data_IF_500615678896
#
_entry.id   IF_500615678896
#
_cell.length_a   1.000
_cell.length_b   1.000
_cell.length_c   1.000
_cell.angle_alpha   90.00
_cell.angle_beta   90.00
_cell.angle_gamma   90.00
#
_symmetry.space_group_name_H-M   'P 1'
#
loop_
_entity.id
_entity.type
_entity.pdbx_description
1 polymer ?
#
# COMPACT_ATOMS: atom_id res chain seq x y z
N UNK A 1 -18.45 -6.57 -21.36
CA UNK A 1 -17.88 -7.76 -21.84
C UNK A 1 -18.86 -8.89 -21.89
N UNK A 2 -19.41 -9.86 -22.26
CA UNK A 2 -19.48 -11.28 -21.71
C UNK A 2 -18.11 -11.97 -21.40
N UNK A 3 -17.53 -12.04 -21.71
CA UNK A 3 -15.99 -12.92 -21.42
C UNK A 3 -15.71 -11.92 -20.06
N UNK A 4 -15.29 -10.49 -20.06
CA UNK A 4 -15.46 -9.96 -18.76
C UNK A 4 -15.90 -10.42 -17.30
N UNK A 5 -17.72 -10.71 -17.97
CA UNK A 5 -18.58 -11.00 -16.76
C UNK A 5 -17.94 -12.42 -15.75
N UNK A 6 -18.04 -13.33 -17.17
CA UNK A 6 -17.71 -14.96 -16.79
C UNK A 6 -16.39 -15.19 -16.28
N UNK A 7 -14.92 -14.21 -16.79
CA UNK A 7 -13.91 -13.89 -15.70
C UNK A 7 -13.70 -13.42 -14.46
N UNK A 8 -14.73 -12.27 -14.20
CA UNK A 8 -15.51 -11.93 -12.90
C UNK A 8 -15.62 -12.95 -12.34
N UNK A 9 -16.78 -13.90 -12.55
CA UNK A 9 -17.30 -15.26 -12.05
C UNK A 9 -16.27 -15.27 -11.44
N UNK A 10 -15.74 -16.19 -11.87
CA UNK A 10 -14.91 -17.20 -11.91
C UNK A 10 -13.25 -16.95 -10.86
N UNK A 11 -13.21 -15.78 -11.42
CA UNK A 11 -12.09 -15.26 -9.94
C UNK A 11 -12.89 -15.28 -8.45
N UNK A 12 -14.27 -14.42 -8.33
CA UNK A 12 -14.85 -14.37 -7.08
C UNK A 12 -14.91 -15.40 -6.78
N UNK A 13 -15.63 -16.58 -7.20
CA UNK A 13 -15.85 -18.32 -7.08
C UNK A 13 -14.51 -19.06 -6.73
N UNK A 14 -13.67 -18.88 -7.40
CA UNK A 14 -11.90 -19.49 -7.06
C UNK A 14 -12.09 -19.93 -6.11
N UNK A 15 -12.18 -18.73 -4.80
CA UNK A 15 -11.87 -19.56 -3.36
C UNK A 15 -12.91 -20.86 -2.46
N UNK A 16 -13.90 -20.64 -3.15
CA UNK A 16 -15.05 -21.89 -2.62
C UNK A 16 -14.94 -23.06 -3.61
N UNK A 17 -14.02 -22.95 -4.83
CA UNK A 17 -14.16 -23.89 -5.57
C UNK A 17 -12.63 -24.99 -5.13
N UNK A 18 -11.90 -24.49 -4.70
CA UNK A 18 -10.36 -24.83 -3.81
C UNK A 18 -10.42 -25.82 -3.04
N UNK A 19 -10.48 -27.21 -3.71
CA UNK A 19 -10.55 -28.61 -2.13
C UNK A 19 -9.68 -28.16 -1.24
N UNK A 20 -8.67 -27.83 -1.45
CA UNK A 20 -7.36 -27.31 -0.14
C UNK A 20 -6.87 -26.31 -0.64
N UNK A 21 -6.49 -25.25 0.66
CA UNK A 21 -5.75 -24.16 0.68
C UNK A 21 -5.51 -23.70 1.65
N UNK A 22 -4.80 -22.02 1.92
CA UNK A 22 -4.80 -21.54 3.27
C UNK A 22 -6.26 -20.96 3.83
N UNK A 23 -6.25 -21.00 5.35
CA UNK A 23 -7.00 -19.95 5.63
C UNK A 23 -6.77 -18.81 5.15
N UNK A 24 -7.52 -17.52 4.39
CA UNK A 24 -7.35 -16.22 4.38
C UNK A 24 -7.36 -15.41 5.70
N UNK A 25 -7.76 -15.98 6.40
CA UNK A 25 -7.59 -15.25 7.85
C UNK A 25 -6.48 -15.26 8.40
N UNK A 26 -5.26 -16.25 8.18
CA UNK A 26 -4.16 -16.28 8.47
C UNK A 26 -3.37 -15.26 7.71
N UNK A 27 -3.23 -15.44 6.04
CA UNK A 27 -2.94 -14.61 5.39
C UNK A 27 -2.95 -13.36 5.84
N UNK A 28 -4.20 -12.84 6.14
CA UNK A 28 -4.81 -11.50 6.43
C UNK A 28 -3.97 -11.01 8.09
N UNK A 29 -3.90 -12.06 8.87
CA UNK A 29 -3.14 -11.78 10.19
C UNK A 29 -1.77 -11.62 9.83
N UNK A 30 -0.97 -12.35 9.06
CA UNK A 30 0.18 -12.42 8.75
C UNK A 30 0.73 -11.10 8.10
N UNK A 31 0.03 -10.74 6.90
CA UNK A 31 0.31 -9.13 6.27
C UNK A 31 -0.01 -8.09 7.40
N UNK A 32 -0.69 -8.03 8.53
CA UNK A 32 -1.20 -7.01 9.22
C UNK A 32 0.21 -6.99 9.81
N UNK A 33 0.11 -8.19 10.62
CA UNK A 33 2.01 -8.34 11.47
C UNK A 33 2.72 -7.60 10.80
N UNK A 34 3.37 -8.68 9.50
CA UNK A 34 4.43 -8.10 8.71
C UNK A 34 4.43 -6.23 8.78
N UNK A 35 3.45 -5.88 8.10
CA UNK A 35 3.34 -4.42 7.99
C UNK A 35 3.42 -3.70 9.39
N UNK A 36 2.90 -4.30 10.37
CA UNK A 36 3.11 -3.16 11.25
C UNK A 36 4.91 -3.11 12.17
N UNK A 37 4.85 -4.54 11.78
CA UNK A 37 6.54 -5.11 12.17
C UNK A 37 7.50 -4.40 11.28
N UNK A 38 7.60 -4.01 10.17
CA UNK A 38 8.44 -3.61 9.19
C UNK A 38 8.17 -2.09 8.35
N UNK A 39 6.78 -1.60 8.41
CA UNK A 39 6.12 -0.30 7.71
C UNK A 39 5.74 0.23 8.88
N UNK A 40 5.39 -0.02 10.07
CA UNK A 40 4.99 0.93 11.15
C UNK A 40 5.40 2.24 11.48
N UNK A 41 5.48 2.53 12.85
CA UNK A 41 5.86 4.13 13.14
C UNK A 41 7.73 4.07 12.49
N UNK A 42 8.43 3.51 13.06
CA UNK A 42 9.61 3.78 12.92
C UNK A 42 10.11 2.69 11.57
N UNK A 43 10.75 3.55 10.52
CA UNK A 43 10.75 2.73 9.59
C UNK A 43 12.80 2.93 8.59
N UNK A 44 13.01 1.85 8.00
CA UNK A 44 14.31 2.04 7.93
C UNK A 44 14.35 1.38 6.10
N UNK A 45 15.28 1.80 5.32
CA UNK A 45 15.13 1.24 4.29
C UNK A 45 15.39 -0.52 4.08
N UNK A 46 16.32 -0.98 4.68
CA UNK A 46 16.06 -2.36 5.05
C UNK A 46 14.90 -3.29 5.32
N UNK A 47 14.55 -2.45 6.35
CA UNK A 47 13.24 -3.07 6.60
C UNK A 47 11.77 -2.65 5.57
N UNK A 48 11.87 -1.77 5.04
CA UNK A 48 11.05 -1.22 3.75
C UNK A 48 11.47 -2.46 2.44
N UNK A 49 12.46 -3.00 1.97
CA UNK A 49 13.30 -3.73 0.72
C UNK A 49 12.53 -4.71 1.32
N UNK A 50 12.58 -5.48 2.88
CA UNK A 50 12.41 -6.90 3.37
C UNK A 50 10.72 -7.09 2.95
N UNK A 51 9.77 -5.53 3.33
CA UNK A 51 8.49 -5.80 3.46
C UNK A 51 7.77 -6.19 1.86
N UNK A 52 8.55 -5.35 0.69
CA UNK A 52 7.85 -5.35 -0.25
C UNK A 52 8.47 -7.23 -0.49
N UNK A 53 9.11 -7.91 -0.33
CA UNK A 53 9.80 -9.15 -0.66
C UNK A 53 8.61 -9.93 -0.16
N UNK A 54 8.26 -9.74 1.51
CA UNK A 54 7.50 -10.48 2.26
C UNK A 54 5.87 -10.28 1.05
N UNK A 55 5.49 -9.27 0.80
CA UNK A 55 4.56 -8.54 -0.08
C UNK A 55 4.46 -9.87 -1.60
N UNK A 56 5.23 -9.97 -1.66
CA UNK A 56 5.63 -10.53 -3.12
C UNK A 56 5.38 -12.26 -2.57
N UNK A 57 5.64 -12.61 -1.57
CA UNK A 57 5.53 -14.25 -1.26
C UNK A 57 4.05 -14.22 -0.47
N UNK A 58 2.85 -13.11 0.02
CA UNK A 58 1.55 -12.75 0.76
C UNK A 58 1.11 -12.87 -0.81
N UNK A 59 1.32 -12.33 -1.67
CA UNK A 59 0.71 -12.24 -3.17
C UNK A 59 0.82 -14.03 -3.77
N UNK A 60 1.64 -14.78 -3.37
CA UNK A 60 1.54 -16.26 -3.82
C UNK A 60 0.65 -16.79 -3.05
N UNK A 61 0.42 -16.51 -1.36
CA UNK A 61 -0.53 -17.29 -0.52
C UNK A 61 -1.61 -16.70 -0.38
N UNK A 62 -2.17 -15.62 -1.43
CA UNK A 62 -3.85 -15.46 -1.44
C UNK A 62 -4.50 -15.62 -2.23
N UNK A 63 -3.16 -16.41 -3.42
CA UNK A 63 -3.47 -17.05 -4.39
C UNK A 63 -4.08 -18.28 -4.55
N UNK A 64 -3.89 -19.06 -3.71
CA UNK A 64 -3.96 -20.24 -2.91
C UNK A 64 -5.06 -20.91 -1.82
N UNK A 65 -5.66 -19.46 -1.15
CA UNK A 65 -6.68 -19.90 0.03
C UNK A 65 -7.66 -20.42 0.04
N UNK A 66 -8.51 -21.07 0.65
CA UNK A 66 -9.76 -21.77 0.33
C UNK A 66 -10.17 -21.41 1.37
N UNK A 67 -11.79 -21.80 1.77
CA UNK A 67 -12.96 -21.09 2.59
C UNK A 67 -14.17 -21.95 2.57
N UNK A 68 -13.66 -23.17 1.77
CA UNK A 68 -15.42 -24.30 1.83
C UNK A 68 -15.84 -23.61 0.84
N UNK A 69 -17.51 -24.49 0.93
CA UNK A 69 -17.86 -23.98 -0.32
C UNK A 69 -19.36 -23.75 -0.18
N UNK A 70 -19.46 -23.37 1.23
CA UNK A 70 -21.05 -22.26 1.31
C UNK A 70 -20.15 -20.74 1.03
N UNK A 71 -21.42 -20.56 0.29
CA UNK A 71 -21.93 -18.97 -0.07
C UNK A 71 -22.79 -18.05 0.91
N UNK A 72 -23.15 -18.95 1.83
CA UNK A 72 -23.78 -18.36 3.21
C UNK A 72 -22.97 -17.51 3.99
N UNK A 73 -23.06 -16.58 3.76
CA UNK A 73 -22.38 -15.78 4.64
C UNK A 73 -21.33 -16.22 5.09
N UNK A 74 -19.89 -16.66 4.62
CA UNK A 74 -18.54 -17.12 4.46
C UNK A 74 -17.67 -15.61 5.06
N UNK A 75 -17.75 -15.74 5.93
CA UNK A 75 -16.20 -14.29 6.29
C UNK A 75 -14.95 -15.00 5.79
N UNK A 76 -14.63 -15.91 5.81
CA UNK A 76 -13.45 -16.34 4.88
C UNK A 76 -13.62 -16.13 3.11
N UNK A 77 -14.12 -16.65 2.50
CA UNK A 77 -14.60 -16.28 1.24
C UNK A 77 -14.55 -14.38 1.21
N UNK A 78 -15.17 -13.61 1.86
CA UNK A 78 -15.20 -12.14 2.02
C UNK A 78 -13.91 -11.96 1.90
N UNK A 79 -12.77 -12.24 3.48
CA UNK A 79 -11.35 -12.42 3.10
C UNK A 79 -10.80 -12.44 2.15
N UNK A 80 -10.69 -13.48 1.39
CA UNK A 80 -10.17 -14.06 0.64
C UNK A 80 -10.29 -12.97 -0.77
N UNK A 81 -11.66 -12.67 -0.87
CA UNK A 81 -11.87 -11.48 -1.64
C UNK A 81 -10.92 -10.51 -1.82
N UNK A 82 -10.60 -9.66 -0.38
CA UNK A 82 -10.33 -8.42 -0.15
C UNK A 82 -8.96 -8.62 -0.21
N UNK A 83 -7.88 -9.74 0.07
CA UNK A 83 -6.30 -10.00 0.39
C UNK A 83 -5.75 -9.29 -0.53
N UNK A 84 -6.21 -9.61 -1.83
CA UNK A 84 -5.70 -8.82 -3.03
C UNK A 84 -5.03 -7.26 -3.24
N UNK A 85 -6.36 -6.52 -2.48
CA UNK A 85 -6.15 -5.05 -2.63
C UNK A 85 -5.86 -4.90 -1.23
N UNK A 86 -5.88 -5.78 -0.64
CA UNK A 86 -4.78 -5.20 1.47
C UNK A 86 -3.25 -5.13 0.75
N UNK A 87 -2.82 -6.62 -0.05
CA UNK A 87 -1.52 -6.89 -0.33
C UNK A 87 -1.63 -4.92 -1.71
N UNK A 88 -2.12 -5.11 -2.63
CA UNK A 88 -1.73 -3.70 -3.17
C UNK A 88 -1.28 -2.47 -2.83
N UNK A 89 -2.32 -1.82 -1.57
CA UNK A 89 -2.59 -0.93 -0.85
C UNK A 89 -1.53 -0.79 0.05
N UNK A 90 -1.03 -1.88 0.93
CA UNK A 90 0.56 -2.38 1.42
C UNK A 90 1.26 -2.02 0.74
N UNK A 91 1.74 -2.48 -0.49
CA UNK A 91 2.65 -2.53 -1.41
C UNK A 91 3.33 -0.87 -1.94
N UNK A 92 1.99 -0.38 -2.25
CA UNK A 92 2.01 1.20 -2.61
C UNK A 92 2.39 2.23 -1.08
N UNK A 93 1.85 1.57 -0.05
CA UNK A 93 2.32 2.53 1.14
C UNK A 93 3.72 2.09 1.50
N UNK A 94 4.81 0.39 1.17
CA UNK A 94 5.61 0.71 1.42
C UNK A 94 6.85 0.88 0.51
N UNK A 95 6.29 0.98 -1.05
CA UNK A 95 6.99 1.95 -2.50
C UNK A 95 6.96 3.31 -1.74
N UNK A 96 5.82 3.97 -0.96
CA UNK A 96 6.34 5.53 -0.57
C UNK A 96 6.83 5.30 0.06
N UNK A 97 6.81 4.86 1.39
CA UNK A 97 7.87 5.06 2.24
C UNK A 97 9.47 4.76 1.95
N UNK A 98 9.95 3.92 0.70
CA UNK A 98 11.02 3.29 0.51
C UNK A 98 11.86 4.45 -0.28
N UNK A 99 10.82 5.07 -1.16
CA UNK A 99 11.44 6.19 -1.95
C UNK A 99 11.65 7.54 -1.41
N UNK A 100 10.87 8.04 -0.45
CA UNK A 100 10.66 9.01 0.50
C UNK A 100 11.75 8.96 1.39
N UNK A 101 13.30 9.52 1.11
CA UNK A 101 14.09 9.94 1.56
C UNK A 101 14.30 11.00 2.70
N UNK A 102 12.93 11.22 3.79
CA UNK A 102 12.98 12.42 4.63
C UNK A 102 12.52 11.64 6.30
N UNK A 103 12.09 12.26 6.99
CA UNK A 103 10.65 12.10 8.26
C UNK A 103 10.21 13.66 7.88
N UNK A 104 8.79 13.20 8.49
CA UNK A 104 7.65 14.29 8.53
C UNK A 104 6.02 13.65 8.31
N UNK A 105 6.04 14.77 9.44
CA UNK A 105 4.69 13.74 10.04
C UNK A 105 4.06 12.17 10.11
N UNK A 106 3.35 11.30 9.97
CA UNK A 106 2.98 9.68 9.76
C UNK A 106 4.40 9.44 9.27
N UNK A 107 5.14 9.65 8.43
CA UNK A 107 6.64 9.18 7.95
C UNK A 107 7.63 9.76 8.79
N UNK A 108 8.06 8.49 9.71
CA UNK A 108 9.62 8.22 10.20
C UNK A 108 10.50 7.34 9.28
N UNK A 109 11.74 7.82 8.93
CA UNK A 109 12.70 7.29 8.44
C UNK A 109 13.79 7.51 9.49
N UNK A 110 14.15 6.12 9.73
CA UNK A 110 15.55 6.32 10.95
C UNK A 110 16.62 7.09 10.74
N UNK A 111 17.02 6.28 9.57
CA UNK A 111 17.87 6.66 8.33
C UNK A 111 18.27 7.92 7.37
N UNK A 112 16.76 8.49 7.38
CA UNK A 112 16.61 10.00 7.22
C UNK A 112 15.59 10.38 8.02
N UNK A 113 16.40 11.48 9.42
CA UNK A 113 15.26 11.77 10.46
C UNK A 113 14.60 13.17 10.63
N UNK A 114 15.10 13.87 9.36
CA UNK A 114 15.07 15.30 9.12
C UNK A 114 13.95 15.42 7.94
N UNK A 115 13.33 16.57 8.22
CA UNK A 115 12.07 16.73 7.05
C UNK A 115 13.21 17.68 5.83
N UNK A 116 13.07 16.98 4.66
CA UNK A 116 13.88 18.03 3.21
C UNK A 116 12.66 19.09 2.85
N UNK A 117 13.04 19.90 3.16
CA UNK A 117 12.36 21.40 2.52
C UNK A 117 12.04 21.36 1.16
N UNK A 118 13.57 20.87 0.26
CA UNK A 118 14.08 21.57 -1.15
C UNK A 118 13.69 20.81 -1.97
N UNK A 119 13.85 19.51 -1.34
CA UNK A 119 13.12 18.14 -2.60
C UNK A 119 11.77 17.50 -2.39
N UNK A 120 11.73 16.64 -1.19
CA UNK A 120 10.59 15.99 -0.42
C UNK A 120 9.42 17.04 -0.40
N UNK A 121 9.74 17.88 0.26
CA UNK A 121 8.62 19.77 0.81
C UNK A 121 7.78 19.76 -0.54
N UNK A 122 8.61 19.97 -1.65
CA UNK A 122 8.12 20.19 -3.09
C UNK A 122 7.42 19.81 -3.99
N UNK A 123 7.36 18.11 -3.10
CA UNK A 123 6.49 17.26 -4.75
C UNK A 123 5.97 16.03 -3.96
N UNK A 124 4.78 15.52 -4.76
CA UNK A 124 3.96 14.21 -4.29
C UNK A 124 4.43 12.77 -4.85
N UNK A 125 4.35 11.94 -4.07
CA UNK A 125 4.58 10.27 -4.97
C UNK A 125 2.82 10.08 -5.14
N UNK A 126 3.35 9.59 -6.82
CA UNK A 126 1.72 9.04 -7.14
C UNK A 126 2.47 7.74 -8.07
N UNK A 127 1.61 6.83 -7.10
CA UNK A 127 1.61 5.20 -7.49
C UNK A 127 0.70 5.06 -7.89
N UNK A 128 0.71 4.19 -9.55
CA UNK A 128 -0.09 3.52 -9.95
C UNK A 128 -0.09 2.03 -10.36
N UNK A 129 -1.14 1.57 -9.97
CA UNK A 129 -1.12 -0.07 -10.34
C UNK A 129 -1.56 -0.61 -11.87
N UNK A 130 -1.15 -0.43 -12.99
CA UNK A 130 -0.88 -1.11 -14.35
C UNK A 130 -0.25 -2.84 -14.50
N UNK A 131 0.83 -3.09 -14.91
CA UNK A 131 1.36 -4.58 -14.78
C UNK A 131 2.07 -4.50 -13.89
N UNK A 132 2.38 -3.38 -13.20
CA UNK A 132 2.94 -3.41 -11.69
C UNK A 132 3.09 -2.13 -11.20
N UNK A 133 3.56 -1.54 -9.85
CA UNK A 133 3.73 -0.83 -9.54
C UNK A 133 4.27 0.33 -9.67
N UNK A 134 4.12 1.49 -10.58
CA UNK A 134 4.35 2.53 -10.83
C UNK A 134 4.41 4.15 -10.07
N UNK A 135 5.77 4.17 -9.66
CA UNK A 135 5.85 5.44 -8.78
C UNK A 135 6.42 6.41 -9.95
N UNK A 136 5.53 7.71 -9.17
CA UNK A 136 6.11 9.45 -9.94
C UNK A 136 5.84 10.11 -9.05
N UNK A 137 7.41 11.11 -8.92
CA UNK A 137 7.13 11.86 -8.46
C UNK A 137 6.68 13.70 -8.65
N UNK A 138 4.96 14.19 -8.90
CA UNK A 138 4.45 15.47 -9.10
C UNK A 138 4.97 16.54 -7.98
N UNK A 139 5.89 17.55 -8.54
CA UNK A 139 5.76 18.93 -8.43
C UNK A 139 4.47 19.43 -8.00
N UNK A 140 3.72 20.16 -7.02
CA UNK A 140 2.41 20.54 -6.84
C UNK A 140 2.88 21.85 -7.39
N UNK A 141 1.54 23.13 -7.83
CA UNK A 141 1.75 24.22 -8.31
C UNK A 141 2.13 25.39 -7.30
N UNK A 142 3.10 26.47 -7.70
CA UNK A 142 3.29 27.50 -6.24
C UNK A 142 2.18 27.96 -6.00
N UNK A 143 1.53 27.76 -4.81
CA UNK A 143 0.62 27.97 -3.99
C UNK A 143 0.48 29.66 -4.69
N UNK A 144 -0.75 30.22 -4.95
CA UNK A 144 -1.31 31.74 -5.70
C UNK A 144 -0.78 32.48 -4.58
N UNK A 145 -0.33 33.94 -5.03
CA UNK A 145 0.00 35.02 -3.78
C UNK A 145 -1.30 35.15 -3.44
N UNK A 146 -2.44 35.56 -3.84
CA UNK A 146 -3.69 35.80 -3.28
C UNK A 146 -3.59 34.48 -1.91
N UNK A 147 -3.57 33.36 -1.97
CA UNK A 147 -3.75 32.30 -1.35
C UNK A 147 -2.78 32.25 -0.24
N UNK A 148 -1.56 33.27 -0.31
CA UNK A 148 -0.05 33.04 0.45
C UNK A 148 -0.52 34.15 1.76
N UNK A 149 -1.34 35.23 0.82
CA UNK A 149 -2.05 36.38 2.12
C UNK A 149 -2.88 35.81 3.21
N UNK A 150 -3.45 34.51 2.79
CA UNK A 150 -4.22 33.69 3.32
C UNK A 150 -3.65 33.09 4.97
N UNK A 151 -2.53 32.55 4.66
CA UNK A 151 -1.75 31.65 5.57
C UNK A 151 -1.25 32.55 6.47
N UNK A 152 -1.29 32.26 7.52
CA UNK A 152 0.37 32.30 8.50
C UNK A 152 1.79 32.09 8.27
N UNK A 153 2.23 33.35 8.13
CA UNK A 153 3.67 33.26 8.02
C UNK A 153 4.44 32.60 8.50
N UNK A 154 3.99 32.40 9.42
CA UNK A 154 5.07 30.98 10.22
C UNK A 154 4.70 29.78 10.05
N UNK A 155 3.94 29.91 9.56
CA UNK A 155 4.06 28.24 8.82
C UNK A 155 4.39 27.71 7.19
N UNK A 156 5.08 28.58 6.90
CA UNK A 156 5.71 28.96 5.83
C UNK A 156 7.34 28.47 5.74
N UNK A 157 7.55 27.13 5.60
CA UNK A 157 8.82 26.73 5.54
C UNK A 157 9.26 26.83 3.98
N UNK A 158 9.16 28.36 3.69
CA UNK A 158 9.62 28.60 2.45
C UNK A 158 11.42 28.79 2.83
N UNK A 159 12.42 27.82 2.60
CA UNK A 159 13.62 27.99 2.50
C UNK A 159 14.39 28.19 0.87
N UNK A 160 14.40 29.36 0.59
CA UNK A 160 14.98 29.85 -1.05
C UNK A 160 15.76 28.52 -1.62
#
# INVERSE_FOLDING_TARGET
NPVEIEEAIEETLAPLNRKNGENPAKVVEDLREMMQDKVGIIRTEKLLKEALKDLDELEIREKNTSVGESKIYNPGWHQALEISAMIDVSRMCALAALHREESRGGHTRDDFPTPDYKYWGKINSVITKKNGMEIEHRRYPKIDEELKQLLDIEDLHEEE
#
